data_IF_868786427891
#
_entry.id   IF_868786427891
#
_cell.length_a   1.000
_cell.length_b   1.000
_cell.length_c   1.000
_cell.angle_alpha   90.00
_cell.angle_beta   90.00
_cell.angle_gamma   90.00
#
_symmetry.space_group_name_H-M   'P 1'
#
loop_
_entity.id
_entity.type
_entity.pdbx_description
1 polymer ?
#
# COMPACT_ATOMS: atom_id res chain seq x y z
N UNK A 1 32.22 3.77 8.39
CA UNK A 1 31.86 4.93 8.26
C UNK A 1 30.52 4.40 7.42
N UNK A 2 29.41 3.38 7.86
CA UNK A 2 28.89 2.95 6.39
C UNK A 2 27.15 2.56 6.70
N UNK A 3 27.29 1.93 8.00
CA UNK A 3 25.83 1.90 8.84
C UNK A 3 25.17 2.90 9.02
N UNK A 4 25.82 4.24 9.49
CA UNK A 4 24.68 5.41 10.06
C UNK A 4 24.53 6.03 9.06
N UNK A 5 25.26 6.39 8.13
CA UNK A 5 24.81 7.02 6.66
C UNK A 5 23.98 6.27 5.67
N UNK A 6 23.91 5.02 5.92
CA UNK A 6 22.90 4.06 5.10
C UNK A 6 21.13 4.24 6.03
N UNK A 7 21.35 4.46 7.31
CA UNK A 7 20.15 4.74 7.75
C UNK A 7 19.78 6.10 7.58
N UNK A 8 20.53 7.19 7.95
CA UNK A 8 20.07 8.64 7.70
C UNK A 8 19.15 8.35 6.08
N UNK A 9 20.22 7.93 5.13
CA UNK A 9 19.27 7.91 3.77
C UNK A 9 17.99 7.33 3.85
N UNK A 10 18.04 6.06 4.74
CA UNK A 10 16.55 5.58 4.54
C UNK A 10 15.41 6.22 5.40
N UNK A 11 15.95 7.14 6.09
CA UNK A 11 14.92 7.50 6.93
C UNK A 11 14.04 9.18 5.89
N UNK A 12 15.38 9.96 5.37
CA UNK A 12 15.08 10.61 4.66
C UNK A 12 14.24 10.64 3.49
N UNK A 13 14.89 9.09 3.05
CA UNK A 13 13.35 8.29 1.74
C UNK A 13 12.22 7.87 2.28
N UNK A 14 12.09 7.76 3.56
CA UNK A 14 10.74 7.56 4.47
C UNK A 14 9.57 8.54 4.16
N UNK A 15 10.88 9.84 5.00
CA UNK A 15 9.55 11.46 5.24
C UNK A 15 9.26 11.87 3.77
N UNK A 16 10.20 11.49 2.72
CA UNK A 16 9.92 11.92 1.47
C UNK A 16 8.43 10.96 0.92
N UNK A 17 8.57 9.65 1.21
CA UNK A 17 7.50 8.79 0.73
C UNK A 17 6.53 8.80 1.21
N UNK A 18 6.23 9.41 3.00
CA UNK A 18 5.44 9.75 3.25
C UNK A 18 4.56 11.04 2.79
N UNK A 19 5.40 12.35 2.61
CA UNK A 19 4.80 13.22 1.73
C UNK A 19 4.22 13.25 0.12
N UNK A 20 5.04 11.85 -0.36
CA UNK A 20 4.12 11.29 -1.57
C UNK A 20 2.86 10.86 -1.15
N UNK A 21 2.80 10.25 -0.25
CA UNK A 21 1.56 9.39 -0.34
C UNK A 21 0.16 10.30 0.58
N UNK A 22 0.80 11.28 0.93
CA UNK A 22 0.02 12.37 1.93
C UNK A 22 -0.92 12.52 0.53
N UNK A 23 0.22 13.61 -0.71
CA UNK A 23 -0.46 14.34 -2.00
C UNK A 23 -0.98 13.23 -2.61
N UNK A 24 -1.06 12.05 -2.82
CA UNK A 24 -1.81 11.29 -3.44
C UNK A 24 -3.28 11.07 -3.10
N UNK A 25 -3.44 11.03 -1.60
CA UNK A 25 -4.44 10.90 -0.62
C UNK A 25 -5.42 12.23 -0.64
N UNK A 26 -5.22 13.42 -0.83
CA UNK A 26 -5.41 14.77 -1.39
C UNK A 26 -6.39 14.46 -3.17
N UNK A 27 -5.14 13.98 -3.03
CA UNK A 27 -5.72 13.60 -4.33
C UNK A 27 -6.78 12.78 -4.89
N UNK A 28 -6.90 11.56 -4.30
CA UNK A 28 -8.21 10.96 -4.02
C UNK A 28 -9.06 11.04 -3.36
N UNK A 29 -8.71 12.37 -2.70
CA UNK A 29 -10.32 12.66 -2.06
C UNK A 29 -10.85 13.96 -3.09
N UNK A 30 -9.81 14.81 -3.95
CA UNK A 30 -10.43 15.68 -5.29
C UNK A 30 -11.40 14.61 -6.35
N UNK A 31 -10.59 13.57 -6.75
CA UNK A 31 -11.21 12.85 -7.36
C UNK A 31 -12.76 12.00 -7.08
N UNK A 32 -12.62 11.83 -5.68
CA UNK A 32 -13.80 11.55 -5.28
C UNK A 32 -14.96 12.29 -4.89
N UNK A 33 -14.77 14.03 -5.09
CA UNK A 33 -15.28 14.97 -5.19
C UNK A 33 -15.97 15.33 -6.32
N UNK A 34 -15.21 15.27 -7.57
CA UNK A 34 -15.21 15.60 -8.81
C UNK A 34 -16.16 14.02 -9.54
N UNK A 35 -15.92 13.00 -8.72
CA UNK A 35 -16.90 11.59 -9.00
C UNK A 35 -16.02 11.55 -10.46
N UNK A 36 -14.50 11.27 -10.46
CA UNK A 36 -13.66 11.07 -11.24
C UNK A 36 -13.09 9.61 -10.95
N UNK A 37 -14.11 8.43 -11.37
CA UNK A 37 -14.03 7.22 -11.19
C UNK A 37 -12.77 6.83 -11.70
N UNK A 38 -12.17 7.57 -12.90
CA UNK A 38 -10.83 7.17 -13.66
C UNK A 38 -9.47 7.21 -13.05
N UNK A 39 -9.77 8.69 -12.60
CA UNK A 39 -8.72 9.24 -11.71
C UNK A 39 -8.68 8.77 -10.19
N UNK A 40 -9.91 8.47 -9.85
CA UNK A 40 -10.03 7.43 -8.44
C UNK A 40 -9.37 6.55 -8.19
N UNK A 41 -9.46 5.38 -9.27
CA UNK A 41 -8.95 4.50 -9.72
C UNK A 41 -7.07 4.22 -9.92
N UNK A 42 -7.22 5.09 -10.71
CA UNK A 42 -5.68 4.84 -10.70
C UNK A 42 -4.91 5.76 -9.81
N UNK A 43 -5.31 6.44 -8.88
CA UNK A 43 -4.64 6.97 -7.62
C UNK A 43 -4.52 5.97 -6.60
N UNK A 44 -5.68 5.10 -6.25
CA UNK A 44 -5.53 4.02 -5.41
C UNK A 44 -4.50 2.86 -5.79
N UNK A 45 -4.37 2.77 -6.79
CA UNK A 45 -3.16 1.65 -7.79
C UNK A 45 -2.06 2.13 -7.23
N UNK A 46 -1.39 4.15 -7.39
CA UNK A 46 -0.60 4.44 -7.60
C UNK A 46 -0.33 4.45 -5.59
N UNK A 47 -1.38 4.68 -5.19
CA UNK A 47 -1.02 4.68 -3.42
C UNK A 47 -0.92 3.75 -3.34
N UNK A 48 -1.67 2.17 -3.50
CA UNK A 48 -0.92 1.08 -3.27
C UNK A 48 0.68 0.17 -3.09
N UNK A 49 1.39 0.97 -4.50
CA UNK A 49 2.63 1.35 -5.14
C UNK A 49 2.91 1.88 -4.01
N UNK A 50 2.98 3.16 -3.50
CA UNK A 50 4.19 4.11 -2.54
C UNK A 50 3.91 2.94 -0.88
N UNK A 51 2.57 2.82 -0.73
CA UNK A 51 2.81 1.76 0.51
C UNK A 51 3.45 0.59 0.48
N UNK A 52 3.45 -0.03 -0.44
CA UNK A 52 4.62 -1.37 -0.56
C UNK A 52 6.01 -0.76 -0.67
N UNK A 53 5.88 0.17 -1.45
CA UNK A 53 7.34 0.95 -1.25
C UNK A 53 7.75 1.49 0.07
N UNK A 54 7.09 2.05 0.80
CA UNK A 54 7.37 2.59 2.55
C UNK A 54 7.19 0.94 3.26
N UNK A 55 6.55 0.19 3.26
CA UNK A 55 6.88 -0.89 4.18
C UNK A 55 8.58 -1.46 3.80
N UNK A 56 8.30 -1.54 2.40
CA UNK A 56 9.80 -2.04 2.30
C UNK A 56 11.07 -0.99 2.62
N UNK A 57 10.74 0.01 2.65
CA UNK A 57 11.71 0.56 2.93
C UNK A 57 11.65 0.52 4.38
N UNK A 58 10.55 0.40 5.80
CA UNK A 58 10.47 0.21 6.74
C UNK A 58 11.59 -0.66 7.41
N UNK A 59 11.16 -2.53 6.65
CA UNK A 59 12.39 -3.33 6.71
C UNK A 59 13.45 -2.83 6.70
N UNK A 60 13.84 -2.34 5.67
CA UNK A 60 15.12 -1.59 5.50
C UNK A 60 16.10 -0.85 6.71
N UNK A 61 14.85 -0.18 7.19
CA UNK A 61 15.03 0.67 8.47
C UNK A 61 15.88 -0.46 9.40
N UNK A 62 14.88 -0.98 9.84
CA UNK A 62 14.55 -1.81 10.84
C UNK A 62 15.87 -3.16 10.88
N UNK A 63 16.44 -3.40 9.85
CA UNK A 63 17.48 -4.24 9.52
C UNK A 63 18.74 -3.36 9.70
N UNK A 64 18.51 -2.21 9.19
CA UNK A 64 20.04 -1.11 9.57
C UNK A 64 19.95 -0.98 11.76
N UNK A 65 18.69 -0.71 12.20
CA UNK A 65 19.04 -0.56 13.42
C UNK A 65 19.05 -1.60 14.33
N UNK A 66 19.53 -1.54 15.68
CA UNK A 66 19.61 -2.24 16.57
C UNK A 66 18.53 -2.05 17.26
N UNK A 67 18.11 -3.39 18.29
CA UNK A 67 16.48 -3.28 18.82
C UNK A 67 16.43 -2.88 19.42
N UNK A 68 17.48 -1.98 20.53
CA UNK A 68 17.22 -0.99 21.35
C UNK A 68 17.35 0.42 20.98
N UNK A 69 17.43 0.67 19.97
CA UNK A 69 17.80 2.32 20.05
C UNK A 69 16.08 2.64 19.42
N UNK A 70 15.67 2.10 18.76
CA UNK A 70 14.33 2.42 17.59
C UNK A 70 12.85 1.94 17.50
N UNK A 71 12.63 1.46 18.86
CA UNK A 71 10.92 1.00 18.91
C UNK A 71 10.53 1.70 18.69
N UNK A 72 10.07 3.36 19.03
CA UNK A 72 9.16 4.13 18.56
C UNK A 72 8.94 4.93 17.46
N UNK A 73 9.76 4.80 16.54
CA UNK A 73 9.40 5.29 15.36
C UNK A 73 9.12 4.49 14.23
N UNK A 74 9.36 3.06 14.54
CA UNK A 74 8.84 2.26 14.26
C UNK A 74 7.43 1.64 14.42
N UNK A 75 7.55 1.52 15.53
CA UNK A 75 5.93 1.63 16.05
C UNK A 75 4.85 2.61 15.08
N UNK A 76 5.51 4.05 15.53
CA UNK A 76 4.67 4.75 14.62
C UNK A 76 4.45 4.67 12.84
N UNK A 77 5.77 4.20 12.26
CA UNK A 77 5.99 4.01 11.10
C UNK A 77 4.76 2.63 10.68
N UNK A 78 4.63 1.46 11.67
CA UNK A 78 3.57 0.41 11.41
C UNK A 78 2.20 0.77 11.34
N UNK A 79 2.23 1.25 12.39
CA UNK A 79 0.77 2.27 12.88
C UNK A 79 0.10 3.17 11.68
N UNK A 80 1.39 4.19 10.90
CA UNK A 80 0.93 5.00 10.02
C UNK A 80 0.48 3.96 8.51
N UNK A 81 1.14 2.88 8.41
CA UNK A 81 1.18 1.67 7.12
C UNK A 81 -0.08 1.26 7.63
N UNK A 82 -0.61 0.39 8.58
CA UNK A 82 -1.74 0.21 8.76
C UNK A 82 -3.02 1.04 8.28
N UNK A 83 -2.87 2.09 8.89
CA UNK A 83 -4.03 3.18 8.57
C UNK A 83 -4.08 3.65 7.20
N UNK A 84 -3.20 3.42 6.18
CA UNK A 84 -3.01 3.84 4.59
C UNK A 84 -3.82 2.57 4.49
N UNK A 85 -3.58 1.66 4.70
CA UNK A 85 -4.27 0.10 4.19
C UNK A 85 -5.57 0.00 4.52
N UNK A 86 -6.18 0.18 5.46
CA UNK A 86 -7.60 1.06 5.78
C UNK A 86 -8.17 1.77 4.92
N UNK A 87 -7.32 2.97 4.56
CA UNK A 87 -8.24 4.05 3.93
C UNK A 87 -8.03 3.27 2.34
N UNK A 88 -7.31 2.59 1.91
CA UNK A 88 -6.74 2.04 0.94
C UNK A 88 -7.96 0.98 0.46
N UNK A 89 -8.04 0.07 1.46
CA UNK A 89 -9.16 -1.24 1.87
C UNK A 89 -10.63 -0.11 1.37
N UNK A 90 -11.23 1.25 2.27
CA UNK A 90 -12.18 1.66 1.97
C UNK A 90 -12.29 2.10 0.47
N UNK A 91 -11.18 2.74 0.09
CA UNK A 91 -11.51 3.50 -0.94
C UNK A 91 -11.70 2.78 -2.06
N UNK A 92 -11.24 1.27 -2.20
CA UNK A 92 -11.58 0.43 -4.04
C UNK A 92 -12.91 -0.07 -3.24
N UNK A 93 -13.30 -0.64 -2.00
CA UNK A 93 -15.05 -0.66 -1.69
C UNK A 93 -16.21 0.22 -2.07
N UNK A 94 -15.60 1.60 -1.87
CA UNK A 94 -16.29 2.97 -2.60
C UNK A 94 -16.20 2.80 -3.88
N UNK A 95 -15.29 2.71 -4.85
CA UNK A 95 -14.78 2.15 -6.43
C UNK A 95 -15.76 1.12 -6.64
N UNK A 96 -15.98 0.39 -6.07
CA UNK A 96 -16.76 -1.24 -6.30
C UNK A 96 -18.34 -1.01 -6.41
N UNK A 97 -18.22 -0.02 -4.98
CA UNK A 97 -19.99 0.09 -4.63
C UNK A 97 -20.05 1.02 -6.48
N UNK A 98 -19.43 2.04 -6.85
CA UNK A 98 -19.79 2.90 -7.58
C UNK A 98 -19.71 2.34 -9.07
N UNK A 99 -18.78 1.57 -9.26
CA UNK A 99 -19.38 0.39 -10.51
C UNK A 99 -20.82 -0.47 -10.68
N UNK A 100 -20.54 -0.94 -9.51
CA UNK A 100 -21.83 -2.15 -9.20
C UNK A 100 -23.29 -1.23 -9.17
N UNK A 101 -23.12 -0.15 -9.00
CA UNK A 101 -23.98 1.22 -9.06
C UNK A 101 -24.63 1.39 -10.62
N UNK A 102 -23.62 1.01 -11.54
CA UNK A 102 -23.77 1.36 -12.78
C UNK A 102 -24.15 0.14 -13.93
N UNK A 103 -23.36 -1.15 -13.09
CA UNK A 103 -24.18 -2.57 -13.53
C UNK A 103 -24.25 -3.26 -12.78
N UNK A 104 -25.74 -4.00 -12.65
CA UNK A 104 -25.78 -4.76 -11.50
C UNK A 104 -25.41 -6.10 -12.13
N UNK A 105 -24.31 -7.00 -12.22
CA UNK A 105 -24.21 -8.32 -12.61
C UNK A 105 -22.72 -8.77 -11.63
N UNK A 106 -23.07 -9.44 -11.30
CA UNK A 106 -21.78 -10.29 -9.79
C UNK A 106 -21.68 -10.73 -10.91
N UNK A 107 -20.00 -10.95 -10.73
CA UNK A 107 -19.07 -11.60 -10.76
C UNK A 107 -17.79 -12.27 -10.11
N UNK A 108 -17.78 -13.04 -9.31
CA UNK A 108 -16.94 -13.70 -8.50
C UNK A 108 -15.68 -13.45 -8.35
N UNK A 109 -14.96 -12.65 -7.05
CA UNK A 109 -13.54 -12.70 -7.13
C UNK A 109 -12.70 -13.80 -7.63
N UNK A 110 -11.41 -14.10 -8.61
CA UNK A 110 -10.58 -15.09 -8.34
C UNK A 110 -9.99 -14.41 -6.98
N UNK A 111 -9.82 -15.73 -6.31
CA UNK A 111 -8.88 -16.30 -4.33
C UNK A 111 -7.86 -15.98 -5.08
N UNK A 112 -6.72 -15.58 -4.89
CA UNK A 112 -5.28 -16.06 -5.09
C UNK A 112 -5.34 -17.66 -4.68
N UNK A 113 -5.85 -18.54 -5.57
CA UNK A 113 -5.36 -20.29 -5.53
C UNK A 113 -4.47 -20.59 -5.28
N UNK A 114 -3.42 -20.98 -4.56
CA UNK A 114 -2.07 -21.63 -4.56
C UNK A 114 -2.46 -22.90 -5.58
N UNK A 115 -1.99 -23.38 -6.50
CA UNK A 115 -1.90 -24.06 -7.64
C UNK A 115 -2.09 -25.03 -6.52
N UNK A 116 -3.31 -26.29 -6.70
CA UNK A 116 -2.68 -27.77 -7.01
C UNK A 116 -1.74 -28.47 -7.39
N UNK A 117 -1.33 -29.11 -7.09
CA UNK A 117 0.18 -29.41 -7.81
C UNK A 117 -0.94 -31.04 -8.26
N UNK A 118 -1.05 -30.81 -9.34
CA UNK A 118 -1.78 -31.84 -10.40
C UNK A 118 -1.09 -32.89 -10.55
N UNK A 119 -1.28 -34.12 -10.29
CA UNK A 119 -0.30 -35.38 -10.27
C UNK A 119 -1.28 -36.07 -11.40
N UNK A 120 -0.88 -36.69 -12.36
CA UNK A 120 -1.29 -37.40 -13.23
C UNK A 120 -0.10 -37.71 -14.70
N UNK A 121 0.29 -38.61 -14.94
CA UNK A 121 0.16 -40.08 -15.84
C UNK A 121 1.53 -40.46 -16.09
N UNK A 122 1.83 -41.65 -15.92
CA UNK A 122 1.53 -42.73 -16.91
C UNK A 122 2.05 -42.66 -18.26
N UNK A 123 3.29 -43.65 -17.99
CA UNK A 123 3.55 -44.29 -19.06
C UNK A 123 4.07 -45.94 -18.52
#
# INVERSE_FOLDING_TARGET
MTKIHDLEKQLSQRLDLKKIIEQFIEKLAEAKEEDDMLQYETTIEALQTKICSLQSLNEKILSLTDAESTPDEMLESEEYTFDLEVKLRKSRQYLLQKSTSKDAEVVPTPRCEAQPQDNQSRN
#
